data_IF_055793571420
#
_entry.id   IF_055793571420
#
_cell.length_a   1.000
_cell.length_b   1.000
_cell.length_c   1.000
_cell.angle_alpha   90.00
_cell.angle_beta   90.00
_cell.angle_gamma   90.00
#
_symmetry.space_group_name_H-M   'P 1'
#
loop_
_entity.id
_entity.type
_entity.pdbx_description
1 polymer ?
#
# COMPACT_ATOMS: atom_id res chain seq x y z
N UNK A 1 34.07 -2.97 -21.45
CA UNK A 1 33.35 -3.13 -21.98
C UNK A 1 32.63 -4.29 -22.13
N UNK A 2 32.38 -5.31 -21.88
CA UNK A 2 32.80 -6.64 -22.41
C UNK A 2 31.96 -7.11 -20.88
N UNK A 3 33.17 -7.07 -19.91
CA UNK A 3 32.81 -7.10 -18.75
C UNK A 3 31.34 -6.46 -17.98
N UNK A 4 31.41 -5.65 -18.25
CA UNK A 4 29.91 -4.82 -17.78
C UNK A 4 28.66 -4.98 -18.69
N UNK A 5 28.82 -5.40 -19.53
CA UNK A 5 27.70 -6.29 -20.55
C UNK A 5 27.30 -7.42 -19.76
N UNK A 6 28.55 -8.11 -19.33
CA UNK A 6 28.11 -9.51 -18.56
C UNK A 6 27.33 -9.30 -17.23
N UNK A 7 27.63 -8.42 -16.45
CA UNK A 7 27.44 -8.21 -15.17
C UNK A 7 25.97 -7.30 -15.28
N UNK A 8 25.36 -6.87 -16.42
CA UNK A 8 24.34 -6.13 -16.77
C UNK A 8 23.52 -7.22 -16.90
N UNK A 9 23.56 -8.34 -18.33
CA UNK A 9 23.10 -9.84 -18.57
C UNK A 9 22.69 -10.68 -17.14
N UNK A 10 23.77 -10.60 -16.30
CA UNK A 10 23.40 -11.36 -14.98
C UNK A 10 22.36 -10.87 -14.10
N UNK A 11 22.24 -9.45 -13.64
CA UNK A 11 21.72 -8.78 -12.92
C UNK A 11 20.12 -8.71 -13.43
N UNK A 12 19.89 -8.90 -14.85
CA UNK A 12 19.00 -8.95 -15.67
C UNK A 12 17.99 -10.53 -15.19
N UNK A 13 19.14 -11.21 -15.61
CA UNK A 13 18.49 -12.53 -14.89
C UNK A 13 17.87 -12.98 -13.68
N UNK A 14 18.51 -12.65 -12.54
CA UNK A 14 18.13 -12.55 -11.34
C UNK A 14 17.31 -11.65 -10.99
N UNK A 15 17.28 -10.47 -11.62
CA UNK A 15 15.90 -9.75 -11.34
C UNK A 15 14.75 -10.62 -12.13
N UNK A 16 14.73 -11.14 -13.15
CA UNK A 16 13.72 -11.82 -13.57
C UNK A 16 13.15 -13.24 -12.90
N UNK A 17 14.13 -14.11 -12.31
CA UNK A 17 13.75 -14.87 -10.92
C UNK A 17 13.39 -14.63 -10.24
N UNK A 18 13.75 -13.32 -9.58
CA UNK A 18 12.85 -12.77 -8.11
C UNK A 18 11.51 -11.67 -9.00
N UNK A 19 11.65 -11.65 -9.67
CA UNK A 19 10.21 -11.11 -10.25
C UNK A 19 9.08 -12.54 -10.37
N UNK A 20 9.72 -13.66 -11.06
CA UNK A 20 8.92 -14.68 -11.25
C UNK A 20 8.42 -15.44 -10.24
N UNK A 21 9.42 -15.83 -8.74
CA UNK A 21 9.41 -15.88 -7.82
C UNK A 21 7.87 -15.59 -7.27
N UNK A 22 7.98 -14.40 -6.80
CA UNK A 22 7.09 -13.51 -5.85
C UNK A 22 5.58 -13.27 -6.91
N UNK A 23 5.55 -13.54 -8.17
CA UNK A 23 4.28 -14.18 -8.79
C UNK A 23 3.43 -15.12 -7.98
N UNK A 24 4.22 -16.33 -8.18
CA UNK A 24 3.92 -17.55 -7.80
C UNK A 24 4.12 -17.90 -6.41
N UNK A 25 4.60 -17.08 -5.54
CA UNK A 25 4.55 -17.53 -4.02
C UNK A 25 4.18 -16.66 -2.92
N UNK A 26 4.28 -15.32 -3.48
CA UNK A 26 4.49 -14.44 -2.08
C UNK A 26 2.48 -13.76 -2.05
N UNK A 27 1.99 -13.99 -1.29
CA UNK A 27 0.65 -13.29 -0.32
C UNK A 27 1.02 -12.53 0.52
N UNK A 28 0.29 -11.07 0.68
CA UNK A 28 0.28 -10.72 2.22
C UNK A 28 -0.08 -11.23 3.17
N UNK A 29 0.21 -11.76 4.57
CA UNK A 29 -0.52 -12.34 5.37
C UNK A 29 -1.54 -11.16 6.09
N UNK A 30 -2.91 -11.24 6.27
CA UNK A 30 -3.75 -10.23 6.66
C UNK A 30 -3.79 -9.87 8.37
N UNK A 31 -3.23 -8.89 9.17
CA UNK A 31 -3.10 -8.67 10.30
C UNK A 31 -4.61 -8.83 11.16
N UNK A 32 -5.78 -7.95 10.26
CA UNK A 32 -7.02 -8.06 10.83
C UNK A 32 -7.53 -6.16 9.93
N UNK A 33 -8.69 -6.65 10.17
CA UNK A 33 -9.29 -5.09 9.84
C UNK A 33 -9.85 -3.88 11.07
N UNK A 34 -10.11 -2.80 10.39
CA UNK A 34 -10.52 -1.73 11.38
C UNK A 34 -11.09 -0.67 10.71
N UNK A 35 -12.16 0.01 11.68
CA UNK A 35 -12.49 1.21 11.35
C UNK A 35 -11.34 2.42 11.84
N UNK A 36 -11.15 3.60 11.83
CA UNK A 36 -9.90 4.59 11.93
C UNK A 36 -10.41 4.45 13.59
N UNK A 37 -11.32 4.61 14.16
CA UNK A 37 -11.66 4.90 15.80
C UNK A 37 -11.28 3.08 16.83
N UNK A 38 -11.78 1.78 15.63
CA UNK A 38 -11.22 0.92 16.07
C UNK A 38 -9.31 0.29 16.10
N UNK A 39 -8.73 1.14 15.24
CA UNK A 39 -7.73 1.03 15.18
C UNK A 39 -6.68 0.36 16.13
N UNK A 40 -6.71 1.18 17.81
CA UNK A 40 -5.91 1.15 19.07
C UNK A 40 -6.26 -0.76 19.27
N UNK A 41 -7.89 -1.14 18.96
CA UNK A 41 -7.96 -2.84 19.26
C UNK A 41 -7.36 -3.56 18.63
N UNK A 42 -6.65 -2.94 17.19
CA UNK A 42 -5.56 -4.05 16.20
C UNK A 42 -3.99 -3.45 16.57
N UNK A 43 -3.43 -2.13 17.07
CA UNK A 43 -2.30 -1.95 17.81
C UNK A 43 -1.31 -3.40 18.33
N UNK A 44 -1.86 -4.22 18.73
CA UNK A 44 -1.42 -5.30 19.69
C UNK A 44 -0.61 -6.43 18.67
N UNK A 45 -1.60 -6.43 17.72
CA UNK A 45 -1.47 -7.44 16.31
C UNK A 45 -0.49 -6.83 15.62
N UNK A 46 -0.06 -5.56 15.30
CA UNK A 46 0.33 -5.13 14.22
C UNK A 46 1.84 -5.15 15.13
N UNK A 47 2.02 -4.53 16.92
CA UNK A 47 3.35 -4.73 16.86
C UNK A 47 3.88 -6.16 16.78
N UNK A 48 3.18 -7.27 16.72
CA UNK A 48 4.41 -8.56 16.36
C UNK A 48 5.09 -8.27 15.53
N UNK A 49 4.67 -7.23 14.47
CA UNK A 49 5.35 -7.26 13.01
C UNK A 49 6.73 -6.08 13.00
N UNK A 50 7.38 -6.24 14.52
CA UNK A 50 8.63 -5.26 14.40
C UNK A 50 9.64 -5.88 13.09
N UNK A 51 9.34 -6.09 12.01
CA UNK A 51 10.05 -6.66 10.70
C UNK A 51 10.13 -6.02 9.81
N UNK A 52 11.20 -6.66 8.58
CA UNK A 52 11.59 -5.41 7.31
C UNK A 52 10.35 -6.40 6.07
N UNK A 53 9.58 -5.52 5.27
CA UNK A 53 9.19 -5.88 4.23
C UNK A 53 8.27 -4.99 3.79
N UNK A 54 7.50 -5.63 3.40
CA UNK A 54 5.71 -4.75 2.92
C UNK A 54 4.75 -4.70 3.53
N UNK A 55 3.60 -3.76 3.33
CA UNK A 55 2.85 -3.33 4.10
C UNK A 55 2.04 -2.79 2.86
N UNK A 56 0.43 -3.32 3.24
CA UNK A 56 -0.60 -3.58 2.36
C UNK A 56 -1.80 -3.09 2.73
N UNK A 57 -2.51 -1.78 2.60
CA UNK A 57 -3.79 -1.38 3.21
C UNK A 57 -4.78 -1.65 1.91
N UNK A 58 -6.06 -2.22 2.35
CA UNK A 58 -6.95 -1.94 1.63
C UNK A 58 -8.09 -1.35 2.09
N UNK A 59 -9.57 -0.59 1.42
CA UNK A 59 -10.41 -0.08 1.70
C UNK A 59 -11.83 -1.36 1.42
N UNK A 60 -13.04 -1.70 2.39
CA UNK A 60 -14.19 -2.31 1.82
C UNK A 60 -15.25 -0.98 1.44
N UNK A 61 -15.40 -1.81 0.19
CA UNK A 61 -16.17 -1.26 -0.68
C UNK A 61 -17.85 -2.11 -0.03
N UNK A 62 -18.97 -0.78 0.44
CA UNK A 62 -19.73 -1.97 0.80
C UNK A 62 -20.60 -1.29 -0.37
N UNK A 63 -20.59 -1.53 -1.62
CA UNK A 63 -21.72 -1.57 -2.43
C UNK A 63 -22.23 -0.62 -2.33
N UNK A 64 -22.46 0.77 -1.70
CA UNK A 64 -23.38 2.01 -1.70
C UNK A 64 -23.37 2.28 -3.11
N UNK A 65 -22.87 2.25 -4.37
CA UNK A 65 -22.60 2.08 -5.65
C UNK A 65 -22.73 0.86 -6.80
N UNK A 66 -23.69 0.99 -7.14
CA UNK A 66 -23.27 -0.40 -8.40
C UNK A 66 -22.41 -0.06 -9.19
N UNK A 67 -22.12 1.08 -9.86
CA UNK A 67 -21.63 1.40 -10.70
C UNK A 67 -19.94 1.98 -9.81
N UNK A 68 -18.91 1.68 -10.88
CA UNK A 68 -17.66 1.61 -10.07
C UNK A 68 -16.79 2.91 -9.85
N UNK A 69 -17.70 3.69 -11.28
CA UNK A 69 -17.04 4.93 -11.52
C UNK A 69 -17.66 5.17 -11.03
N UNK A 70 -18.52 5.67 -10.39
CA UNK A 70 -19.38 6.52 -9.76
C UNK A 70 -18.72 6.26 -7.83
N UNK A 71 -18.17 5.33 -7.85
CA UNK A 71 -17.40 4.19 -6.65
C UNK A 71 -16.10 5.35 -6.37
N UNK A 72 -15.56 5.19 -7.95
CA UNK A 72 -13.78 5.75 -8.01
C UNK A 72 -14.46 7.80 -7.74
N UNK A 73 -15.38 8.29 -8.22
CA UNK A 73 -15.53 9.53 -8.42
C UNK A 73 -15.90 10.04 -6.71
N UNK A 74 -16.87 9.38 -6.00
CA UNK A 74 -16.99 9.73 -4.81
C UNK A 74 -15.45 9.51 -3.74
N UNK A 75 -14.85 8.67 -3.73
CA UNK A 75 -13.33 8.20 -3.62
C UNK A 75 -12.32 9.12 -3.65
N UNK A 76 -12.44 9.50 -5.03
CA UNK A 76 -11.16 10.45 -5.25
C UNK A 76 -11.77 11.96 -4.72
N UNK A 77 -12.86 12.44 -4.71
CA UNK A 77 -14.20 13.57 -4.17
C UNK A 77 -13.43 13.63 -2.90
N UNK A 78 -13.43 12.73 -1.75
CA UNK A 78 -13.25 12.63 -0.34
C UNK A 78 -11.88 12.61 -0.02
N UNK A 79 -10.98 12.05 -1.30
CA UNK A 79 -9.82 11.24 -0.88
C UNK A 79 -8.86 12.99 -1.10
N UNK A 80 -9.30 13.64 -2.35
CA UNK A 80 -8.32 14.34 -2.72
C UNK A 80 -9.54 15.81 -2.41
N UNK A 81 -10.03 16.17 -1.14
CA UNK A 81 -10.55 16.96 -0.49
C UNK A 81 -9.49 17.65 -0.55
N UNK A 82 -9.34 19.68 -0.88
CA UNK A 82 -8.57 20.27 -0.89
C UNK A 82 -8.02 20.95 0.78
N UNK A 83 -8.70 20.07 1.55
CA UNK A 83 -8.24 20.05 3.36
C UNK A 83 -7.40 19.64 3.11
N UNK A 84 -6.96 18.27 2.65
CA UNK A 84 -5.93 16.58 2.50
C UNK A 84 -4.60 17.15 1.78
N UNK A 85 -5.25 17.27 0.59
CA UNK A 85 -4.46 17.12 -0.98
C UNK A 85 -3.25 17.54 -0.84
N UNK A 86 -3.13 19.19 -0.13
CA UNK A 86 -1.60 19.69 -0.33
C UNK A 86 -0.92 19.56 1.27
N UNK A 87 -1.28 18.44 2.09
CA UNK A 87 -0.73 18.26 3.30
C UNK A 87 0.46 17.02 3.57
N UNK A 88 1.05 17.36 2.02
CA UNK A 88 2.06 16.06 1.99
C UNK A 88 1.42 14.06 2.25
N UNK A 89 0.34 14.17 1.34
CA UNK A 89 -0.74 12.86 1.81
C UNK A 89 -0.46 12.44 0.23
N UNK A 90 -0.38 10.94 0.05
CA UNK A 90 -0.24 10.19 -1.36
C UNK A 90 -1.74 11.04 -1.87
N UNK A 91 -2.00 11.12 -3.53
CA UNK A 91 -2.59 10.84 -4.11
C UNK A 91 -2.96 9.82 -4.67
N UNK A 92 -4.79 9.83 -5.58
CA UNK A 92 -4.87 8.79 -6.14
C UNK A 92 -3.83 8.74 -7.58
N UNK A 93 -3.73 7.62 -8.22
CA UNK A 93 -3.14 7.03 -9.09
C UNK A 93 -4.05 6.74 -10.11
N UNK A 94 -3.98 7.53 -11.95
CA UNK A 94 -5.16 7.91 -12.12
C UNK A 94 -5.21 6.61 -13.15
N UNK A 95 -3.88 5.98 -13.36
CA UNK A 95 -3.70 4.78 -14.09
C UNK A 95 -4.04 3.32 -13.43
N UNK A 96 -4.00 3.29 -12.07
CA UNK A 96 -4.42 2.88 -11.34
C UNK A 96 -5.95 2.26 -10.97
N UNK A 97 -6.39 3.40 -11.05
CA UNK A 97 -7.70 3.83 -11.25
C UNK A 97 -8.43 3.23 -12.17
N UNK A 98 -7.71 3.23 -13.79
CA UNK A 98 -8.50 2.82 -14.82
C UNK A 98 -8.79 1.81 -15.03
N UNK A 99 -7.95 1.01 -13.84
CA UNK A 99 -7.40 -0.64 -13.86
C UNK A 99 -8.66 -1.43 -13.16
N UNK A 100 -8.86 -0.10 -12.30
CA UNK A 100 -10.10 -0.89 -10.88
C UNK A 100 -11.35 -0.63 -12.24
N UNK A 101 -11.89 -1.84 -12.95
CA UNK A 101 -13.29 -1.93 -13.71
C UNK A 101 -14.39 -2.77 -12.96
N UNK A 102 -14.16 -3.37 -11.64
CA UNK A 102 -15.19 -3.89 -10.64
C UNK A 102 -15.31 -3.85 -9.60
N UNK A 103 -16.27 -3.85 -9.08
CA UNK A 103 -16.81 -3.54 -8.09
C UNK A 103 -15.90 -4.86 -6.93
N UNK A 104 -15.00 -4.83 -6.42
CA UNK A 104 -14.84 -5.54 -5.64
C UNK A 104 -14.30 -5.18 -4.07
N UNK A 105 -14.99 -6.56 -3.50
CA UNK A 105 -15.37 -6.08 -1.57
C UNK A 105 -14.19 -5.21 -0.98
N UNK A 106 -13.29 -5.72 -1.52
CA UNK A 106 -11.73 -4.66 -0.91
C UNK A 106 -11.05 -4.42 -2.01
N UNK A 107 -10.59 -3.27 -1.95
CA UNK A 107 -10.20 -2.04 -2.82
C UNK A 107 -8.82 -1.90 -2.84
N UNK A 108 -7.64 -2.79 -3.62
CA UNK A 108 -6.56 -1.82 -3.28
C UNK A 108 -5.98 -0.54 -2.81
N UNK A 109 -5.65 -0.16 -1.53
CA UNK A 109 -5.61 1.65 -1.38
C UNK A 109 -4.08 2.02 -1.54
N UNK A 110 -3.15 1.06 -0.43
CA UNK A 110 -2.08 1.39 -0.50
C UNK A 110 -1.11 0.39 -0.24
N UNK A 111 -0.16 0.59 -0.67
CA UNK A 111 1.37 -0.38 -0.82
C UNK A 111 2.44 0.44 -0.38
N UNK A 112 3.55 0.20 0.41
CA UNK A 112 4.90 0.42 0.78
C UNK A 112 5.81 -0.63 1.57
N UNK A 113 6.98 -0.24 1.75
CA UNK A 113 7.87 -0.93 2.15
C UNK A 113 8.52 -0.64 3.53
N UNK A 114 8.94 -1.28 4.43
CA UNK A 114 9.56 -0.72 5.18
C UNK A 114 10.48 -1.54 6.12
N UNK A 115 11.76 -0.97 6.87
CA UNK A 115 12.34 -1.85 7.49
C UNK A 115 11.94 -2.22 8.92
N UNK A 116 10.64 -1.39 9.29
CA UNK A 116 10.21 -1.59 10.44
C UNK A 116 8.67 -1.28 10.19
N UNK A 117 7.94 -2.93 9.76
CA UNK A 117 7.10 -2.41 9.29
C UNK A 117 5.63 -1.77 10.08
N UNK A 118 5.29 -2.14 11.61
CA UNK A 118 4.74 -2.20 12.43
C UNK A 118 4.79 -0.41 12.58
N UNK A 119 5.79 0.19 12.96
CA UNK A 119 6.08 1.81 13.06
C UNK A 119 5.54 2.24 12.02
N UNK A 120 5.59 1.38 10.37
CA UNK A 120 5.00 2.55 9.35
C UNK A 120 3.63 2.75 9.27
N UNK A 121 3.23 1.38 9.05
CA UNK A 121 1.54 1.44 9.52
C UNK A 121 0.87 2.22 10.47
N UNK A 122 1.83 2.51 11.68
CA UNK A 122 1.08 3.39 12.92
C UNK A 122 1.49 4.72 12.19
N UNK A 123 2.17 4.99 11.31
CA UNK A 123 2.80 6.07 11.33
C UNK A 123 1.39 6.41 9.85
N UNK A 124 1.28 5.69 8.59
CA UNK A 124 0.27 5.71 7.88
C UNK A 124 -1.06 6.29 8.90
N UNK A 125 -1.63 5.65 9.37
CA UNK A 125 -3.01 6.39 10.94
C UNK A 125 -2.88 7.01 11.22
N UNK A 126 -1.48 7.21 12.56
CA UNK A 126 -1.99 8.29 13.59
C UNK A 126 -1.31 9.67 13.34
N UNK A 127 -0.11 9.95 12.05
CA UNK A 127 0.58 10.96 11.90
C UNK A 127 -0.72 12.42 11.35
N UNK A 128 -0.26 13.64 12.44
CA UNK A 128 -0.92 14.26 12.01
C UNK A 128 -0.81 14.82 10.20
N UNK A 129 -1.32 15.89 10.31
CA UNK A 129 -1.82 16.12 9.19
C UNK A 129 -0.69 17.12 8.67
N UNK A 130 0.06 18.25 9.59
CA UNK A 130 0.79 19.19 9.31
C UNK A 130 2.35 18.34 8.94
N UNK A 131 2.29 17.14 9.37
CA UNK A 131 3.77 16.53 8.81
C UNK A 131 4.23 16.33 8.30
N UNK A 132 5.38 16.71 7.56
CA UNK A 132 5.95 16.64 5.95
C UNK A 132 6.49 15.04 5.86
N UNK A 133 5.24 14.51 6.37
CA UNK A 133 5.87 12.88 5.65
C UNK A 133 4.54 12.40 4.30
N UNK A 134 4.46 11.66 3.64
CA UNK A 134 4.00 10.87 2.86
C UNK A 134 3.23 9.85 3.24
N UNK A 135 2.95 10.11 4.57
CA UNK A 135 2.19 9.24 5.28
C UNK A 135 0.49 9.49 5.01
N UNK A 136 -0.01 8.40 4.68
CA UNK A 136 -1.69 8.74 4.59
C UNK A 136 -2.66 9.72 5.37
N UNK A 137 -2.22 9.21 6.78
CA UNK A 137 -2.57 10.00 7.73
C UNK A 137 -4.31 9.45 8.18
N UNK A 138 -4.69 8.53 7.94
CA UNK A 138 -6.13 8.13 8.12
C UNK A 138 -7.03 8.78 9.29
N UNK A 139 -6.59 9.08 10.28
CA UNK A 139 -6.93 8.95 11.24
C UNK A 139 -6.98 10.69 11.60
N UNK A 140 -6.22 11.80 10.16
CA UNK A 140 -6.72 12.85 10.03
C UNK A 140 -7.95 13.29 9.17
N UNK A 141 -8.53 12.46 8.59
CA UNK A 141 -9.14 12.53 7.65
C UNK A 141 -10.72 11.58 7.77
N UNK A 142 -11.09 12.78 8.49
CA UNK A 142 -12.38 12.71 9.23
C UNK A 142 -13.56 12.11 8.48
N UNK A 143 -13.65 12.29 6.77
CA UNK A 143 -14.70 12.03 6.18
C UNK A 143 -14.11 10.71 5.65
N UNK A 144 -13.59 9.86 6.39
CA UNK A 144 -13.27 8.17 6.77
C UNK A 144 -13.12 7.51 7.43
N UNK A 145 -13.96 8.21 8.72
CA UNK A 145 -14.00 7.59 9.89
C UNK A 145 -14.96 6.47 10.06
N UNK A 146 -15.91 6.31 9.52
CA UNK A 146 -16.66 4.92 9.06
C UNK A 146 -15.96 4.33 8.42
N UNK A 147 -15.23 4.23 7.32
CA UNK A 147 -14.80 3.37 6.59
C UNK A 147 -13.87 1.99 7.18
N UNK A 148 -14.38 0.68 6.48
CA UNK A 148 -13.81 -0.29 7.14
C UNK A 148 -12.60 -0.62 6.21
N UNK A 149 -11.15 -0.58 7.04
CA UNK A 149 -9.75 -0.69 6.41
C UNK A 149 -9.27 -2.26 6.97
N UNK A 150 -8.56 -2.77 5.55
CA UNK A 150 -8.06 -4.15 5.90
C UNK A 150 -6.38 -3.52 5.99
N UNK A 151 -5.44 -4.02 6.69
CA UNK A 151 -4.07 -4.55 6.87
C UNK A 151 -3.53 -5.66 6.57
N UNK A 152 -2.73 -5.74 5.76
CA UNK A 152 -1.83 -7.19 5.30
C UNK A 152 -0.28 -7.13 5.65
N UNK A 153 0.63 -7.82 5.80
CA UNK A 153 2.24 -7.54 5.84
C UNK A 153 2.88 -8.98 5.15
N UNK A 154 3.45 -8.62 4.50
CA UNK A 154 4.47 -9.78 4.04
C UNK A 154 5.96 -9.30 4.48
N UNK A 155 6.49 -10.48 5.35
CA UNK A 155 7.68 -10.06 5.97
C UNK A 155 8.59 -10.39 4.64
N UNK A 156 10.13 -9.95 4.77
CA UNK A 156 10.88 -10.16 3.95
C UNK A 156 12.47 -9.78 4.10
N UNK A 157 13.16 -10.52 5.51
CA UNK A 157 14.33 -10.62 5.95
C UNK A 157 15.23 -11.00 4.92
N UNK A 158 16.15 -10.32 4.15
CA UNK A 158 16.83 -11.27 3.14
C UNK A 158 18.32 -9.28 3.68
N UNK A 159 19.47 -10.58 3.35
CA UNK A 159 20.92 -9.69 3.23
C UNK A 159 20.37 -8.45 2.72
N UNK A 160 20.09 -8.27 1.56
CA UNK A 160 20.92 -7.41 0.60
C UNK A 160 18.96 -6.67 0.04
N UNK A 161 18.47 -6.20 1.70
CA UNK A 161 17.06 -5.50 1.43
C UNK A 161 16.80 -4.44 0.10
N UNK A 162 18.01 -3.66 0.05
CA UNK A 162 17.67 -2.43 -0.91
C UNK A 162 17.77 -2.39 -2.14
N UNK A 163 17.92 -3.73 -2.49
CA UNK A 163 17.83 -4.00 -3.45
C UNK A 163 16.74 -5.11 -3.87
N UNK A 164 16.50 -6.22 -3.24
CA UNK A 164 15.63 -7.38 -3.39
C UNK A 164 13.95 -6.51 -3.23
N UNK A 165 14.09 -5.49 -2.16
CA UNK A 165 12.70 -5.25 -1.34
C UNK A 165 11.91 -4.38 -2.35
N UNK A 166 12.68 -3.56 -2.95
CA UNK A 166 12.02 -2.55 -4.56
C UNK A 166 11.49 -3.22 -5.18
N UNK A 167 12.39 -4.49 -5.85
CA UNK A 167 11.80 -5.29 -7.00
C UNK A 167 10.02 -5.80 -6.22
N UNK A 168 10.26 -6.31 -5.03
CA UNK A 168 9.37 -7.20 -4.29
C UNK A 168 8.02 -6.32 -4.43
N UNK A 169 8.01 -4.57 -4.12
CA UNK A 169 7.41 -3.86 -3.60
C UNK A 169 6.75 -3.35 -4.92
N UNK A 170 7.59 -3.14 -6.78
CA UNK A 170 6.99 -3.09 -7.71
C UNK A 170 6.23 -3.80 -8.13
N UNK A 171 6.43 -5.12 -7.72
CA UNK A 171 5.88 -6.05 -8.51
C UNK A 171 4.45 -6.46 -8.27
N UNK A 172 4.41 -6.56 -6.87
CA UNK A 172 3.17 -6.00 -5.90
C UNK A 172 2.50 -4.93 -6.38
N UNK A 173 3.01 -3.92 -6.16
CA UNK A 173 1.64 -2.79 -6.52
C UNK A 173 1.50 -2.89 -8.47
N UNK A 174 2.11 -4.15 -9.59
CA UNK A 174 1.60 -4.41 -10.89
C UNK A 174 0.24 -5.32 -10.63
N UNK A 175 0.79 -6.66 -9.87
CA UNK A 175 -0.34 -7.17 -9.31
C UNK A 175 -1.61 -6.61 -8.50
N UNK A 176 -1.32 -6.13 -6.99
CA UNK A 176 -2.62 -5.24 -6.78
C UNK A 176 -2.91 -4.13 -7.04
N UNK A 177 -2.45 -3.07 -8.12
CA UNK A 177 -2.96 -1.97 -8.42
C UNK A 177 -3.12 -1.17 -7.28
N UNK A 178 -2.52 -0.79 -6.16
CA UNK A 178 -2.80 -0.03 -5.36
C UNK A 178 -3.43 1.33 -5.79
N UNK A 179 -4.66 1.79 -5.58
CA UNK A 179 -5.11 3.15 -6.19
C UNK A 179 -4.59 4.88 -5.70
N UNK A 180 -3.97 4.36 -4.76
CA UNK A 180 -3.20 5.96 -4.23
C UNK A 180 -1.87 5.46 -3.87
N UNK A 181 -0.68 6.29 -4.49
CA UNK A 181 0.59 6.57 -4.03
C UNK A 181 1.37 7.52 -4.20
N UNK A 182 2.62 7.95 -4.33
CA UNK A 182 3.41 9.36 -4.28
C UNK A 182 3.81 9.78 -5.28
N UNK A 183 4.25 8.40 -6.37
CA UNK A 183 4.88 8.69 -7.63
C UNK A 183 3.52 8.10 -8.37
#
# INVERSE_FOLDING_TARGET
MKDILEQDQLLTEIFGNITKSIRENLAPEIIGEFTIEGFNDLTPSIDKYNVKGIYFFEIKNNFMFDDIELWKEDFINRWEDDIYKHRFVPNTRKVRLNKLNENKEWIPLYLGKSRNVSSRIKEHINKELEKNTFAMKLKARENFREELFRVSVLEIDVTHYDWIVPLVEKELRNIYNPIVGKQ
#
